data_IF_837579269880
#
_entry.id   IF_837579269880
#
_cell.length_a   1.000
_cell.length_b   1.000
_cell.length_c   1.000
_cell.angle_alpha   90.00
_cell.angle_beta   90.00
_cell.angle_gamma   90.00
#
_symmetry.space_group_name_H-M   'P 1'
#
loop_
_entity.id
_entity.type
_entity.pdbx_description
1 polymer ?
#
# COMPACT_ATOMS: atom_id res chain seq x y z
N UNK A 1 1.38 -33.96 -6.88
CA UNK A 1 2.52 -33.70 -7.33
C UNK A 1 3.61 -33.40 -6.91
N UNK A 2 4.16 -34.02 -7.59
CA UNK A 2 5.93 -34.14 -7.18
C UNK A 2 6.56 -33.03 -7.69
N UNK A 3 6.92 -31.59 -7.67
CA UNK A 3 7.03 -30.71 -8.76
C UNK A 3 8.72 -31.12 -8.92
N UNK A 4 8.90 -31.25 -10.40
CA UNK A 4 10.12 -32.06 -11.09
C UNK A 4 11.03 -30.36 -10.14
N UNK A 5 12.42 -30.78 -9.98
CA UNK A 5 13.78 -29.93 -9.19
C UNK A 5 13.82 -29.12 -10.41
N UNK A 6 13.39 -27.74 -10.24
CA UNK A 6 13.96 -26.59 -11.40
C UNK A 6 15.38 -27.20 -11.26
N UNK A 7 16.07 -26.62 -11.67
CA UNK A 7 17.60 -26.70 -11.70
C UNK A 7 17.96 -25.04 -11.18
N UNK A 8 18.55 -24.79 -10.27
CA UNK A 8 18.89 -23.55 -9.41
C UNK A 8 20.36 -23.53 -9.38
N UNK A 9 20.42 -22.33 -8.56
CA UNK A 9 21.89 -22.62 -8.50
C UNK A 9 22.08 -22.89 -7.34
N UNK A 10 23.28 -23.88 -7.30
CA UNK A 10 23.65 -24.26 -5.95
C UNK A 10 23.91 -23.85 -4.74
N UNK A 11 24.20 -22.99 -4.77
CA UNK A 11 24.62 -21.69 -3.52
C UNK A 11 23.64 -21.03 -3.15
N UNK A 12 22.74 -20.96 -3.65
CA UNK A 12 20.81 -20.49 -3.25
C UNK A 12 20.20 -21.97 -2.64
N UNK A 13 19.98 -22.97 -3.30
CA UNK A 13 18.67 -24.09 -3.44
C UNK A 13 17.90 -24.37 -1.42
N UNK A 14 19.30 -24.20 -0.61
CA UNK A 14 18.96 -24.46 0.35
C UNK A 14 18.07 -23.40 0.66
N UNK A 15 18.90 -21.54 0.51
CA UNK A 15 17.71 -21.02 1.17
C UNK A 15 16.62 -20.30 0.72
N UNK A 16 16.39 -20.97 -0.59
CA UNK A 16 15.28 -20.90 -1.26
C UNK A 16 14.39 -21.27 -1.07
N UNK A 17 14.65 -22.65 -0.31
CA UNK A 17 13.86 -23.81 0.31
C UNK A 17 13.06 -22.88 1.80
N UNK A 18 14.59 -22.57 2.32
CA UNK A 18 13.33 -21.93 3.71
C UNK A 18 13.33 -21.02 3.35
N UNK A 19 13.46 -19.70 2.52
CA UNK A 19 12.32 -18.67 2.15
C UNK A 19 10.95 -18.65 1.68
N UNK A 20 10.73 -19.78 1.20
CA UNK A 20 9.68 -20.37 0.34
C UNK A 20 8.73 -20.84 1.92
N UNK A 21 9.13 -21.56 2.62
CA UNK A 21 8.51 -22.09 3.91
C UNK A 21 8.25 -20.35 4.88
N UNK A 22 9.13 -19.87 4.80
CA UNK A 22 9.27 -18.49 5.79
C UNK A 22 7.54 -17.77 5.02
N UNK A 23 7.70 -17.67 3.59
CA UNK A 23 6.29 -16.82 2.60
C UNK A 23 5.28 -17.53 2.79
N UNK A 24 5.22 -18.66 2.67
CA UNK A 24 4.01 -19.57 2.63
C UNK A 24 3.58 -19.41 4.36
N UNK A 25 4.05 -19.11 5.39
CA UNK A 25 3.64 -19.16 6.77
C UNK A 25 3.69 -17.67 7.01
N UNK A 26 4.10 -16.60 6.21
CA UNK A 26 3.84 -15.16 6.63
C UNK A 26 2.34 -14.73 5.74
N UNK A 27 2.39 -15.86 4.36
CA UNK A 27 1.14 -15.38 3.80
C UNK A 27 -0.11 -16.23 4.26
N UNK A 28 0.15 -17.20 4.73
CA UNK A 28 -1.20 -18.09 5.58
C UNK A 28 -1.59 -17.06 6.85
N UNK A 29 -0.64 -15.87 7.54
CA UNK A 29 -0.89 -15.60 8.62
C UNK A 29 -1.83 -14.28 8.70
N UNK A 30 -0.99 -13.30 7.35
CA UNK A 30 -0.97 -11.94 7.13
C UNK A 30 -2.27 -11.87 5.77
N UNK A 31 -3.01 -13.21 5.45
CA UNK A 31 -3.84 -13.16 4.49
C UNK A 31 -3.96 -12.19 3.29
N UNK A 32 -2.43 -12.09 3.17
CA UNK A 32 -2.21 -11.46 1.87
C UNK A 32 -3.00 -11.18 0.75
N UNK A 33 -3.39 -10.44 -0.11
CA UNK A 33 -4.35 -10.25 -0.86
C UNK A 33 -3.71 -11.00 -2.47
N UNK A 34 -3.60 -12.24 -2.67
CA UNK A 34 -2.92 -12.52 -3.66
C UNK A 34 -3.61 -11.77 -5.09
N UNK A 35 -4.74 -10.92 -5.32
CA UNK A 35 -5.23 -10.29 -6.10
C UNK A 35 -5.20 -8.72 -6.08
N UNK A 36 -4.04 -7.70 -6.15
CA UNK A 36 -4.19 -6.66 -6.07
C UNK A 36 -3.79 -5.80 -5.24
N UNK A 37 -2.93 -4.71 -5.05
CA UNK A 37 -2.93 -3.70 -3.47
C UNK A 37 -4.26 -2.86 -3.35
N UNK A 38 -4.68 -2.66 -2.18
CA UNK A 38 -5.77 -1.87 -2.01
C UNK A 38 -5.74 -0.31 -2.97
N UNK A 39 -6.81 0.23 -3.23
CA UNK A 39 -6.62 1.62 -3.83
C UNK A 39 -6.35 2.76 -2.73
N UNK A 40 -6.58 2.13 -1.62
CA UNK A 40 -5.94 3.52 -0.83
C UNK A 40 -5.76 2.16 0.94
N UNK A 41 -4.66 2.82 1.62
CA UNK A 41 -4.50 1.79 3.01
C UNK A 41 -5.50 1.55 3.76
N UNK A 42 -5.87 3.08 4.44
CA UNK A 42 -6.91 3.52 5.09
C UNK A 42 -8.30 4.30 4.46
N UNK A 43 -9.17 3.80 5.41
CA UNK A 43 -10.55 4.83 4.08
C UNK A 43 -10.42 6.19 5.05
N UNK A 44 -9.82 6.21 6.34
CA UNK A 44 -10.14 7.19 7.12
C UNK A 44 -9.28 8.65 6.28
N UNK A 45 -8.01 7.82 6.19
CA UNK A 45 -7.23 9.09 5.20
C UNK A 45 -7.61 9.39 4.17
N UNK A 46 -7.67 8.38 3.15
CA UNK A 46 -8.82 8.81 2.02
C UNK A 46 -10.24 10.03 2.36
N UNK A 47 -10.52 9.60 3.42
CA UNK A 47 -11.89 10.43 3.40
C UNK A 47 -11.31 11.94 3.84
N UNK A 48 -10.41 12.00 4.31
CA UNK A 48 -9.29 13.51 4.92
C UNK A 48 -9.12 13.88 3.74
N UNK A 49 -8.54 13.26 2.66
CA UNK A 49 -7.81 13.62 1.55
C UNK A 49 -8.92 14.25 0.55
N UNK A 50 -10.21 13.24 0.39
CA UNK A 50 -11.55 14.36 -0.08
C UNK A 50 -12.11 15.64 0.64
N UNK A 51 -12.07 15.05 1.74
CA UNK A 51 -12.53 16.41 2.67
C UNK A 51 -11.77 18.04 2.25
N UNK A 52 -10.43 17.85 2.44
CA UNK A 52 -9.77 18.81 2.41
C UNK A 52 -9.85 19.90 1.17
N UNK A 53 -9.94 21.25 1.47
CA UNK A 53 -10.16 22.05 0.28
C UNK A 53 -9.11 22.06 -0.67
N UNK A 54 -9.32 22.03 -1.98
CA UNK A 54 -8.27 22.05 -2.97
C UNK A 54 -8.14 23.69 -3.81
N UNK A 55 -7.15 24.17 -4.67
CA UNK A 55 -7.38 25.00 -5.15
C UNK A 55 -7.84 24.42 -6.53
N UNK A 56 -7.97 25.21 -7.63
CA UNK A 56 -8.27 24.98 -9.35
C UNK A 56 -7.87 24.29 -9.88
N UNK A 57 -6.12 23.83 -9.39
CA UNK A 57 -5.44 23.05 -10.20
C UNK A 57 -5.76 21.18 -9.25
N UNK A 58 -6.47 21.03 -8.23
CA UNK A 58 -6.10 20.06 -7.54
C UNK A 58 -5.69 20.07 -6.24
N UNK A 59 -4.44 20.61 -6.28
CA UNK A 59 -3.69 20.83 -5.74
C UNK A 59 -4.03 21.41 -3.76
N UNK A 60 -3.64 21.12 -2.55
CA UNK A 60 -4.57 21.42 -1.65
C UNK A 60 -3.87 22.87 -1.04
N UNK A 61 -4.95 23.69 -0.60
CA UNK A 61 -4.76 24.89 -0.49
C UNK A 61 -3.35 25.06 0.34
N UNK A 62 -2.65 25.91 1.08
CA UNK A 62 -1.68 26.27 2.07
C UNK A 62 -2.63 27.02 2.86
N UNK A 63 -2.00 26.56 4.35
CA UNK A 63 -3.15 27.18 5.60
C UNK A 63 -3.22 28.74 5.56
N UNK A 64 -2.01 29.88 5.34
CA UNK A 64 -2.77 30.82 4.41
C UNK A 64 -4.05 31.41 3.85
N UNK A 65 -3.91 30.66 2.79
CA UNK A 65 -5.25 30.70 1.97
C UNK A 65 -6.33 30.00 2.35
N UNK A 66 -5.95 29.29 3.46
CA UNK A 66 -7.31 28.36 3.86
C UNK A 66 -8.04 29.59 5.12
N UNK A 67 -7.11 30.27 5.56
CA UNK A 67 -7.41 31.42 6.51
C UNK A 67 -7.99 32.44 5.91
N UNK A 68 -7.75 32.61 5.02
CA UNK A 68 -8.29 33.95 4.08
C UNK A 68 -9.50 33.60 3.23
N UNK A 69 -9.48 31.76 3.34
CA UNK A 69 -10.90 31.67 2.90
C UNK A 69 -12.13 31.50 3.99
N UNK A 70 -11.76 31.28 5.15
CA UNK A 70 -12.58 31.47 6.44
C UNK A 70 -12.91 32.46 6.88
N UNK A 71 -12.51 33.60 6.53
CA UNK A 71 -12.06 35.23 7.09
C UNK A 71 -13.76 35.63 6.14
N UNK A 72 -13.36 35.23 4.90
CA UNK A 72 -14.10 35.32 4.29
C UNK A 72 -15.71 34.62 3.82
N UNK A 73 -15.91 33.81 4.64
CA UNK A 73 -17.15 33.51 4.48
C UNK A 73 -17.97 33.65 5.81
N UNK A 74 -17.18 34.18 7.15
CA UNK A 74 -17.87 35.08 8.05
C UNK A 74 -18.42 36.19 7.27
#
# INVERSE_FOLDING_TARGET
>A
QEEEPIYINPKQFHHILKRRVTQQKLEAKLQLPSKGHKPYLHKSRHNHIIRRPKGPKGRFLTTIKIRELEAKKE
#
